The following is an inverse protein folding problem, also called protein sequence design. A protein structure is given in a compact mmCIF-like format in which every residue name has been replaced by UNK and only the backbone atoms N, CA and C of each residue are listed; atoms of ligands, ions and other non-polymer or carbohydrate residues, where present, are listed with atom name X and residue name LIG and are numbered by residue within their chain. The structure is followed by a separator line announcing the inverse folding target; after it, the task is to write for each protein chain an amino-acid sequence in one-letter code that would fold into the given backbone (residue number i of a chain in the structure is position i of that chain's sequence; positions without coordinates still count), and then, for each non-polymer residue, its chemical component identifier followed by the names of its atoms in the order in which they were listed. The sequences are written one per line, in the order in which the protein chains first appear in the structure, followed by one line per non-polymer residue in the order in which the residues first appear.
data_IF_762766627936
#
_entry.id   IF_762766627936
#
_cell.length_a   1.000
_cell.length_b   1.000
_cell.length_c   1.000
_cell.angle_alpha   90.00
_cell.angle_beta   90.00
_cell.angle_gamma   90.00
#
_symmetry.space_group_name_H-M   'P 1'
#
loop_
_entity.id
_entity.type
_entity.pdbx_description
1 polymer ?
#
# COMPACT_ATOMS: atom_id res chain seq x y z
N UNK A 1 14.32 32.53 -15.97
CA UNK A 1 13.92 31.67 -15.09
C UNK A 1 13.16 30.39 -16.32
N UNK A 2 13.56 29.00 -16.11
CA UNK A 2 13.16 27.63 -17.33
C UNK A 2 11.62 28.02 -17.21
N UNK A 3 10.63 27.76 -18.16
CA UNK A 3 9.32 27.56 -17.75
C UNK A 3 9.24 25.50 -17.83
N UNK A 4 8.61 25.46 -16.47
CA UNK A 4 8.07 24.74 -16.19
C UNK A 4 7.79 23.09 -17.43
N UNK A 5 8.23 22.36 -17.75
CA UNK A 5 7.58 21.26 -18.89
C UNK A 5 6.08 21.39 -17.92
N UNK A 6 4.99 20.25 -19.28
CA UNK A 6 3.72 20.28 -18.93
C UNK A 6 4.01 19.19 -17.80
N UNK A 7 4.92 18.20 -17.86
CA UNK A 7 5.04 16.78 -17.48
C UNK A 7 5.21 16.79 -15.65
N UNK A 8 6.46 18.38 -15.70
CA UNK A 8 6.41 18.72 -13.82
C UNK A 8 5.46 19.22 -13.63
N UNK A 9 4.24 20.06 -14.24
CA UNK A 9 3.50 20.90 -13.90
C UNK A 9 2.11 19.82 -13.37
N UNK A 10 2.16 18.73 -14.17
CA UNK A 10 1.12 17.51 -13.95
C UNK A 10 1.52 16.74 -12.49
N UNK A 11 2.45 16.37 -12.48
CA UNK A 11 3.33 15.89 -11.25
C UNK A 11 3.22 16.96 -9.95
N UNK A 12 3.40 18.06 -10.59
CA UNK A 12 3.35 18.84 -8.92
C UNK A 12 1.73 19.04 -8.58
N UNK A 13 0.75 19.24 -9.45
CA UNK A 13 -0.22 18.97 -9.06
C UNK A 13 -1.08 17.72 -8.85
N UNK A 14 -0.84 16.47 -9.17
CA UNK A 14 -0.56 15.15 -8.87
C UNK A 14 -0.48 15.26 -7.44
N UNK A 15 0.66 15.92 -6.85
CA UNK A 15 1.49 15.75 -5.58
C UNK A 15 0.69 16.99 -4.41
N UNK A 16 0.68 18.02 -4.72
CA UNK A 16 0.39 19.19 -3.93
C UNK A 16 -0.72 19.69 -3.64
N UNK A 17 -1.61 19.47 -4.64
CA UNK A 17 -2.77 20.09 -4.84
C UNK A 17 -3.55 19.28 -4.23
N UNK A 18 -4.90 20.03 -3.43
CA UNK A 18 -5.95 18.88 -2.77
C UNK A 18 -6.87 18.42 -3.50
N UNK A 19 -6.98 19.28 -4.84
CA UNK A 19 -8.00 18.77 -5.66
C UNK A 19 -9.63 18.50 -5.88
N UNK A 20 -9.70 19.64 -4.37
CA UNK A 20 -10.70 18.99 -3.82
C UNK A 20 -12.31 19.38 -4.74
N UNK A 21 -12.28 20.26 -5.78
CA UNK A 21 -13.55 20.86 -6.56
C UNK A 21 -13.60 19.84 -7.34
N UNK A 22 -12.40 19.25 -7.86
CA UNK A 22 -12.37 18.05 -9.03
C UNK A 22 -12.70 17.01 -8.84
N UNK A 23 -12.63 16.42 -7.56
CA UNK A 23 -13.04 15.48 -6.88
C UNK A 23 -14.36 15.32 -6.44
N UNK A 24 -14.83 16.45 -5.94
CA UNK A 24 -16.19 16.56 -5.77
C UNK A 24 -17.43 16.66 -7.19
N UNK A 25 -16.88 17.06 -8.31
CA UNK A 25 -17.20 17.30 -9.50
C UNK A 25 -17.45 16.05 -10.25
N UNK A 26 -16.48 14.94 -9.74
CA UNK A 26 -17.25 13.53 -10.44
C UNK A 26 -17.18 12.10 -9.50
N UNK A 27 -18.34 11.95 -9.71
CA UNK A 27 -18.87 10.61 -8.56
C UNK A 27 -17.97 9.73 -8.83
N UNK A 28 -17.76 9.00 -7.44
CA UNK A 28 -16.59 7.73 -7.10
C UNK A 28 -14.78 8.30 -7.52
N UNK A 29 -14.79 9.61 -8.27
CA UNK A 29 -13.19 9.98 -8.31
C UNK A 29 -12.76 10.29 -6.44
N UNK A 30 -11.56 9.63 -6.06
CA UNK A 30 -10.91 10.15 -4.66
C UNK A 30 -9.70 11.23 -5.34
N UNK A 31 -9.20 11.52 -4.25
CA UNK A 31 -7.74 12.54 -4.47
C UNK A 31 -6.93 11.66 -5.29
N UNK A 32 -6.58 10.14 -4.42
CA UNK A 32 -5.44 9.51 -4.88
C UNK A 32 -5.90 8.80 -6.58
N UNK A 33 -7.11 8.52 -6.74
CA UNK A 33 -7.12 8.08 -7.97
C UNK A 33 -6.96 9.06 -9.16
N UNK A 34 -7.15 10.67 -8.84
CA UNK A 34 -6.89 11.49 -9.65
C UNK A 34 -5.80 11.93 -9.75
N UNK A 35 -4.72 12.04 -8.46
CA UNK A 35 -3.28 11.48 -8.88
C UNK A 35 -3.02 10.90 -9.56
N UNK A 36 -3.10 9.97 -9.52
CA UNK A 36 -2.79 8.49 -10.41
C UNK A 36 -3.13 8.94 -11.63
N UNK A 37 -4.18 9.22 -12.60
CA UNK A 37 -4.83 9.90 -13.65
C UNK A 37 -3.94 10.66 -14.07
N UNK A 38 -3.53 11.99 -13.08
CA UNK A 38 -2.59 12.54 -13.54
C UNK A 38 -1.07 12.47 -14.00
N UNK A 39 -0.66 11.29 -12.70
CA UNK A 39 0.90 10.96 -12.90
C UNK A 39 1.02 9.67 -14.54
N UNK A 40 -0.11 9.06 -14.59
CA UNK A 40 -0.59 8.16 -15.71
C UNK A 40 -0.27 9.41 -17.18
N UNK A 41 -1.02 10.28 -17.02
CA UNK A 41 -0.95 11.28 -18.22
C UNK A 41 0.43 12.12 -18.29
N UNK A 42 1.07 12.03 -17.11
CA UNK A 42 2.68 12.98 -17.22
C UNK A 42 3.66 11.90 -18.12
N UNK A 43 3.15 10.52 -17.72
CA UNK A 43 3.99 9.64 -18.29
C UNK A 43 4.04 9.58 -19.49
N UNK A 44 2.55 9.39 -20.02
CA UNK A 44 1.97 9.54 -21.49
C UNK A 44 2.51 10.48 -22.56
N UNK A 45 2.93 11.92 -21.94
CA UNK A 45 3.53 12.72 -22.48
C UNK A 45 4.63 13.37 -22.42
N UNK A 46 5.85 12.33 -21.41
CA UNK A 46 7.00 12.24 -21.53
C UNK A 46 7.70 11.12 -22.24
N UNK A 47 6.75 10.68 -23.04
CA UNK A 47 7.41 9.35 -23.50
C UNK A 47 7.70 9.90 -24.81
N UNK A 48 8.68 10.47 -25.15
CA UNK A 48 9.37 10.79 -26.44
C UNK A 48 10.93 10.00 -25.49
N UNK A 49 11.70 9.25 -26.46
CA UNK A 49 12.84 8.43 -25.84
C UNK A 49 14.05 9.48 -25.70
N UNK A 50 14.34 9.60 -24.82
CA UNK A 50 15.61 10.18 -24.18
C UNK A 50 16.60 9.15 -24.26
N UNK A 51 17.48 9.33 -24.88
CA UNK A 51 18.55 8.45 -25.56
C UNK A 51 19.35 8.63 -24.22
N UNK A 52 20.06 7.25 -23.84
CA UNK A 52 21.38 7.14 -23.05
C UNK A 52 21.35 8.53 -21.33
N UNK A 53 20.91 7.47 -20.56
CA UNK A 53 21.78 6.87 -19.46
C UNK A 53 21.17 5.56 -18.91
N UNK A 54 21.96 5.05 -19.52
CA UNK A 54 21.36 3.18 -19.00
C UNK A 54 22.09 3.61 -17.14
N UNK A 55 21.26 3.26 -16.40
CA UNK A 55 21.34 1.87 -15.78
C UNK A 55 20.25 0.95 -16.23
N UNK A 56 20.28 0.29 -16.68
CA UNK A 56 19.54 -1.42 -17.08
C UNK A 56 18.11 -1.26 -15.94
N UNK A 57 17.81 -1.55 -15.65
CA UNK A 57 16.95 -2.45 -14.92
C UNK A 57 15.33 -2.59 -15.68
N UNK A 58 15.19 -3.51 -16.47
CA UNK A 58 14.13 -3.77 -16.84
C UNK A 58 13.51 -4.44 -15.31
N UNK A 59 11.67 -4.69 -15.22
CA UNK A 59 11.54 -5.77 -14.57
C UNK A 59 12.05 -6.42 -13.35
N UNK A 60 12.90 -5.57 -12.55
CA UNK A 60 13.48 -6.49 -11.79
C UNK A 60 12.48 -7.82 -11.18
N UNK A 61 13.35 -8.89 -11.27
CA UNK A 61 12.27 -10.12 -10.68
C UNK A 61 12.35 -10.19 -9.46
N UNK A 62 11.45 -9.97 -8.49
CA UNK A 62 10.81 -10.19 -7.53
C UNK A 62 12.35 -10.94 -6.24
N UNK A 63 13.30 -10.42 -6.97
CA UNK A 63 14.43 -10.50 -5.91
C UNK A 63 15.38 -9.45 -5.57
N UNK A 64 15.79 -9.26 -4.26
CA UNK A 64 16.17 -8.46 -3.53
C UNK A 64 15.02 -6.92 -3.21
N UNK A 65 14.27 -6.94 -2.95
CA UNK A 65 13.85 -6.22 -1.59
C UNK A 65 15.03 -6.38 -1.02
N UNK A 66 15.53 -5.38 -0.42
CA UNK A 66 16.38 -5.56 0.54
C UNK A 66 15.86 -6.71 1.36
N UNK A 67 16.65 -7.59 2.13
CA UNK A 67 16.73 -8.51 2.60
C UNK A 67 15.82 -7.63 4.74
N UNK A 68 15.77 -6.94 4.78
CA UNK A 68 15.43 -6.53 5.78
C UNK A 68 14.11 -7.16 6.21
N UNK A 69 14.30 -7.85 6.91
CA UNK A 69 12.73 -8.57 7.68
C UNK A 69 11.66 -8.13 8.01
N UNK A 70 10.91 -7.73 7.92
CA UNK A 70 9.53 -6.69 8.64
C UNK A 70 9.79 -6.39 9.65
N UNK A 71 10.11 -4.88 10.55
CA UNK A 71 10.03 -5.41 12.08
C UNK A 71 8.76 -5.53 12.65
N UNK A 72 8.90 -6.51 13.53
CA UNK A 72 7.95 -7.23 13.88
C UNK A 72 7.86 -7.17 15.77
N UNK A 73 6.95 -6.06 16.42
CA UNK A 73 6.41 -5.89 17.35
C UNK A 73 5.63 -6.38 18.02
N UNK A 74 5.87 -7.66 18.53
CA UNK A 74 4.63 -8.62 19.51
C UNK A 74 4.30 -8.18 20.32
N UNK A 75 3.13 -7.93 20.61
CA UNK A 75 2.77 -7.20 21.44
C UNK A 75 1.97 -8.27 22.95
N UNK A 76 1.49 -9.49 22.47
CA UNK A 76 0.85 -10.10 23.45
C UNK A 76 1.05 -11.29 22.92
N UNK A 77 2.14 -12.66 23.20
CA UNK A 77 2.45 -13.96 22.43
C UNK A 77 0.67 -14.55 23.13
N UNK A 78 0.27 -14.93 21.48
CA UNK A 78 -1.14 -15.64 21.57
C UNK A 78 -1.05 -16.97 22.43
N UNK A 79 -2.04 -16.46 23.24
CA UNK A 79 -2.33 -17.15 24.96
C UNK A 79 -3.22 -18.84 24.25
N UNK A 80 -2.13 -19.32 23.70
CA UNK A 80 -2.21 -21.49 24.03
C UNK A 80 -3.29 -21.45 22.63
N UNK A 81 -2.99 -21.34 21.35
CA UNK A 81 -3.54 -21.68 19.78
C UNK A 81 -3.60 -20.76 19.04
N UNK A 82 -3.67 -21.51 17.79
CA UNK A 82 -3.90 -20.81 16.38
C UNK A 82 -5.10 -19.61 16.17
N UNK A 83 -4.85 -18.31 15.87
CA UNK A 83 -5.79 -17.48 15.82
C UNK A 83 -6.81 -18.20 14.82
N UNK A 84 -8.11 -18.69 15.44
CA UNK A 84 -9.01 -18.70 14.10
C UNK A 84 -9.04 -17.20 13.05
N UNK A 85 -9.51 -16.65 13.94
CA UNK A 85 -9.76 -15.33 13.48
C UNK A 85 -9.31 -13.91 13.63
N UNK A 86 -8.44 -13.12 12.48
CA UNK A 86 -7.49 -11.83 13.05
C UNK A 86 -8.18 -10.84 11.86
N UNK A 87 -8.10 -9.59 12.78
CA UNK A 87 -8.62 -8.27 11.93
C UNK A 87 -6.59 -8.17 11.42
N UNK A 88 -6.58 -7.55 10.46
CA UNK A 88 -5.43 -7.01 10.23
C UNK A 88 -5.74 -5.72 9.42
N UNK A 89 -5.30 -4.81 10.15
CA UNK A 89 -5.64 -3.20 9.74
C UNK A 89 -4.47 -2.60 9.00
N UNK A 90 -4.31 -2.43 7.75
CA UNK A 90 -3.14 -1.98 6.85
C UNK A 90 -2.79 -0.52 6.18
N UNK A 91 -1.66 -0.16 6.52
CA UNK A 91 -1.54 1.15 5.65
C UNK A 91 -0.09 1.17 5.08
N UNK A 92 -0.07 2.33 3.94
CA UNK A 92 1.13 2.64 3.28
C UNK A 92 1.34 3.64 3.31
N UNK A 93 2.78 4.06 3.68
CA UNK A 93 2.84 5.73 4.20
C UNK A 93 3.91 6.37 2.78
N UNK A 94 4.29 7.20 1.84
CA UNK A 94 5.52 7.42 1.12
C UNK A 94 5.95 8.93 1.32
N UNK A 95 6.99 9.26 1.84
CA UNK A 95 7.45 11.11 1.46
C UNK A 95 7.85 11.60 0.42
N UNK A 96 6.64 11.83 -0.39
CA UNK A 96 6.79 11.67 -1.63
C UNK A 96 6.25 11.11 -3.02
N UNK A 97 5.50 11.11 -3.98
CA UNK A 97 5.29 10.08 -4.78
C UNK A 97 6.20 10.33 -5.73
N UNK A 98 6.75 9.01 -6.39
CA UNK A 98 7.60 8.65 -5.47
C UNK A 98 8.97 8.86 -4.19
N UNK A 99 8.81 8.35 -3.29
CA UNK A 99 9.59 8.92 -1.89
C UNK A 99 10.41 7.49 -0.85
N UNK A 100 10.56 8.00 -0.03
CA UNK A 100 10.79 7.30 1.12
C UNK A 100 9.49 6.70 1.67
N UNK A 101 9.40 5.09 1.45
CA UNK A 101 8.64 4.44 1.77
C UNK A 101 7.98 3.39 2.96
N UNK A 102 7.42 3.41 3.58
CA UNK A 102 6.83 1.93 4.57
C UNK A 102 5.37 1.80 4.64
N UNK A 103 6.06 0.53 4.55
CA UNK A 103 4.07 -0.08 4.88
C UNK A 103 4.53 -0.58 6.49
N UNK A 104 3.13 -0.23 7.04
CA UNK A 104 2.00 -0.68 8.00
C UNK A 104 1.85 -1.91 7.82
N UNK A 105 1.40 -2.45 9.22
CA UNK A 105 0.27 -3.26 9.57
C UNK A 105 0.16 -4.14 11.14
N UNK A 106 -1.15 -3.62 11.58
CA UNK A 106 -1.69 -3.81 13.33
C UNK A 106 -2.50 -5.62 12.62
N UNK A 107 -2.25 -6.37 13.61
CA UNK A 107 -3.16 -7.91 13.72
C UNK A 107 -3.75 -7.47 15.50
N UNK A 108 -5.03 -7.52 15.09
CA UNK A 108 -5.87 -8.18 16.15
C UNK A 108 -6.73 -9.27 16.51
N UNK A 109 -6.81 -9.81 17.32
CA UNK A 109 -7.90 -11.04 17.58
C UNK A 109 -8.97 -10.47 17.56
N UNK A 110 -10.18 -12.09 17.57
CA UNK A 110 -11.52 -11.73 17.52
C UNK A 110 -11.93 -10.47 19.00
N UNK A 111 -11.13 -10.68 19.96
CA UNK A 111 -11.54 -9.93 21.12
C UNK A 111 -11.19 -8.54 20.96
N UNK A 112 -10.47 -8.20 19.90
CA UNK A 112 -9.70 -6.56 19.81
C UNK A 112 -8.76 -6.35 20.31
N UNK A 113 -7.85 -7.11 20.78
CA UNK A 113 -6.39 -7.46 21.23
C UNK A 113 -5.01 -7.26 20.52
N UNK A 114 -4.46 -6.64 20.62
CA UNK A 114 -3.57 -6.21 19.48
C UNK A 114 -2.24 -7.58 19.76
N UNK A 115 -2.27 -8.47 18.84
CA UNK A 115 -1.44 -9.30 18.76
C UNK A 115 -0.02 -9.21 17.70
N UNK A 116 0.17 -8.27 16.83
CA UNK A 116 1.42 -8.05 16.35
C UNK A 116 1.37 -6.51 15.59
N UNK A 117 2.58 -5.81 15.74
CA UNK A 117 2.54 -4.69 14.80
C UNK A 117 3.75 -4.80 13.90
N UNK A 118 3.74 -4.82 12.99
CA UNK A 118 4.17 -5.30 11.55
C UNK A 118 5.06 -3.30 10.88
N UNK A 119 6.13 -3.51 10.59
CA UNK A 119 6.81 -2.35 10.22
C UNK A 119 7.83 -2.71 9.22
N UNK A 120 7.59 -2.28 7.57
CA UNK A 120 8.57 -2.28 6.74
C UNK A 120 9.33 -1.18 5.84
N UNK A 121 10.27 -0.68 5.87
CA UNK A 121 11.25 0.13 4.89
C UNK A 121 11.12 -0.56 3.60
N UNK A 122 10.50 0.17 2.71
CA UNK A 122 10.58 -0.23 0.77
C UNK A 122 11.61 0.81 0.30
N UNK A 123 12.07 1.34 0.84
CA UNK A 123 13.28 2.00 -0.11
C UNK A 123 11.81 4.10 -0.83
N UNK A 124 12.93 3.71 -1.91
CA UNK A 124 11.85 4.61 -2.71
C UNK A 124 11.05 4.16 -3.72
N UNK A 125 9.63 4.24 -3.15
CA UNK A 125 8.44 3.69 -3.65
C UNK A 125 7.28 4.93 -3.97
N UNK A 126 6.23 4.00 -4.27
CA UNK A 126 4.66 5.40 -4.70
C UNK A 126 4.00 4.56 -3.09
N UNK A 127 3.20 5.64 -2.82
CA UNK A 127 2.47 5.43 -1.79
C UNK A 127 1.50 3.91 -2.00
N UNK A 128 0.89 3.71 -3.43
CA UNK A 128 0.22 2.47 -3.82
C UNK A 128 0.90 1.64 -3.44
N UNK A 129 2.39 1.65 -3.70
CA UNK A 129 2.64 0.55 -3.63
C UNK A 129 3.08 -0.03 -2.10
N UNK A 130 3.16 1.23 -1.27
CA UNK A 130 2.89 0.60 0.10
C UNK A 130 2.39 0.49 0.44
N UNK A 131 0.72 0.32 0.60
CA UNK A 131 -0.20 0.31 0.54
C UNK A 131 -0.41 -1.11 0.60
N UNK A 132 0.03 -2.06 -1.11
CA UNK A 132 -0.19 -3.16 -1.19
C UNK A 132 0.53 -4.24 -0.16
N UNK A 133 1.98 -3.08 0.15
CA UNK A 133 3.32 -4.09 1.25
C UNK A 133 2.41 -4.07 2.25
N UNK A 134 1.64 -2.92 3.29
CA UNK A 134 1.07 -2.77 4.28
C UNK A 134 0.47 -4.26 4.22
N UNK A 135 -1.05 -4.61 3.38
CA UNK A 135 -1.74 -5.23 3.19
C UNK A 135 -1.07 -7.09 3.14
N UNK A 136 0.26 -6.83 2.17
CA UNK A 136 1.12 -8.37 2.18
C UNK A 136 1.51 -9.11 3.32
N UNK A 137 2.25 -7.78 4.08
CA UNK A 137 2.97 -8.42 5.38
C UNK A 137 2.00 -8.68 6.33
N UNK A 138 0.87 -7.98 6.49
CA UNK A 138 -0.31 -8.27 7.37
C UNK A 138 -1.04 -9.34 7.46
N UNK A 139 -1.38 -9.86 5.88
CA UNK A 139 -1.61 -11.03 5.66
C UNK A 139 -0.42 -12.40 5.52
N UNK A 140 0.56 -12.11 5.19
CA UNK A 140 1.65 -13.52 5.32
C UNK A 140 1.91 -13.70 6.79
N UNK A 141 1.69 -12.73 7.77
CA UNK A 141 1.79 -12.95 9.44
C UNK A 141 0.11 -13.14 9.64
N UNK A 142 -0.80 -12.68 9.24
CA UNK A 142 -1.77 -13.65 9.93
C UNK A 142 -1.97 -15.30 9.65
N UNK A 143 -2.08 -15.43 8.10
CA UNK A 143 -1.31 -17.03 8.08
C UNK A 143 0.07 -18.04 8.81
N UNK A 144 0.69 -17.38 9.37
CA UNK A 144 1.94 -17.80 10.06
C UNK A 144 1.35 -17.75 11.67
N UNK A 145 0.50 -17.26 11.99
CA UNK A 145 -0.74 -17.03 13.31
C UNK A 145 -1.47 -18.54 12.67
N UNK A 146 -1.68 -18.57 11.94
CA UNK A 146 -2.52 -20.35 11.71
C UNK A 146 -3.85 -19.65 11.80
N UNK A 147 -4.43 -18.13 11.38
CA UNK A 147 -5.51 -17.81 11.09
C UNK A 147 -6.61 -18.60 9.64
N UNK A 148 -7.97 -19.07 9.93
CA UNK A 148 -8.68 -19.55 8.56
C UNK A 148 -9.51 -18.39 8.44
N UNK A 149 -9.90 -17.47 9.19
CA UNK A 149 -10.76 -15.57 8.62
C UNK A 149 -9.81 -14.67 8.96
N UNK A 150 -10.13 -13.87 7.46
CA UNK A 150 -9.38 -12.93 8.39
C UNK A 150 -10.04 -11.72 7.80
N UNK A 151 -10.25 -10.46 8.20
CA UNK A 151 -11.25 -9.65 7.95
C UNK A 151 -10.16 -8.14 7.64
N UNK A 152 -10.01 -7.47 6.78
CA UNK A 152 -8.86 -6.39 6.33
C UNK A 152 -9.49 -5.15 6.49
N UNK A 153 -8.70 -4.57 6.79
CA UNK A 153 -9.19 -2.80 7.01
C UNK A 153 -8.39 -1.92 6.59
N UNK A 154 -8.24 -1.05 6.10
CA UNK A 154 -7.82 -0.40 5.19
C UNK A 154 -8.24 0.93 4.94
N UNK A 155 -7.87 2.25 4.57
CA UNK A 155 -8.67 3.35 4.78
C UNK A 155 -7.99 3.80 3.20
N UNK A 156 -7.04 2.78 2.41
CA UNK A 156 -6.52 3.25 1.02
C UNK A 156 -8.39 2.43 0.22
N UNK A 157 -9.47 3.54 0.18
CA UNK A 157 -10.47 2.99 -0.85
C UNK A 157 -10.31 2.53 -1.89
N UNK A 158 -9.22 3.02 -2.71
CA UNK A 158 -8.40 2.38 -4.00
C UNK A 158 -8.17 0.43 -3.81
N UNK A 159 -7.45 0.31 -2.38
CA UNK A 159 -6.99 -0.32 -2.27
C UNK A 159 -8.41 -1.78 -2.28
N UNK A 160 -9.19 -1.40 -1.45
CA UNK A 160 -10.50 -2.50 -1.01
C UNK A 160 -11.34 -2.85 -2.29
N UNK A 161 -11.38 -1.79 -3.12
CA UNK A 161 -11.93 -1.43 -4.34
C UNK A 161 -11.24 -2.55 -5.51
N UNK A 162 -9.94 -2.56 -4.90
CA UNK A 162 -8.99 -3.35 -6.60
C UNK A 162 -9.07 -4.60 -5.87
N UNK A 163 -9.32 -4.82 -4.72
CA UNK A 163 -9.07 -6.76 -3.78
C UNK A 163 -10.77 -6.78 -4.33
N UNK A 164 -11.74 -5.90 -3.85
CA UNK A 164 -13.01 -6.52 -4.56
C UNK A 164 -13.64 -6.81 -5.81
N UNK A 165 -12.39 -6.59 -6.15
CA UNK A 165 -12.81 -6.58 -8.40
C UNK A 165 -13.82 -5.51 -8.70
N UNK A 166 -13.90 -4.90 -7.94
CA UNK A 166 -14.58 -3.33 -8.29
C UNK A 166 -14.01 -2.57 -9.33
N UNK A 167 -12.34 -2.71 -8.84
CA UNK A 167 -11.64 -1.54 -9.92
C UNK A 167 -10.64 -2.03 -10.42
N UNK A 168 -10.16 -1.98 -11.78
CA UNK A 168 -9.33 -3.03 -12.39
C UNK A 168 -7.40 -2.52 -12.16
N UNK A 169 -6.20 -3.49 -11.35
CA UNK A 169 -4.87 -2.93 -11.42
C UNK A 169 -4.33 -2.77 -12.78
N UNK A 170 -4.44 -1.50 -13.18
CA UNK A 170 -3.81 -1.19 -14.31
C UNK A 170 -2.55 -1.09 -14.52
N UNK A 171 -1.77 -0.92 -13.39
CA UNK A 171 -0.34 -0.64 -12.82
C UNK A 171 0.25 -1.24 -13.34
N UNK A 172 1.60 -1.76 -14.05
CA UNK A 172 2.19 -2.63 -13.95
C UNK A 172 3.48 -2.96 -12.77
N UNK A 173 3.20 -2.04 -12.05
CA UNK A 173 4.11 -2.22 -11.02
C UNK A 173 3.65 -2.86 -9.88
N UNK A 174 1.99 -2.55 -9.77
CA UNK A 174 1.05 -2.62 -8.69
C UNK A 174 0.49 -4.61 -9.08
N UNK A 175 0.48 -4.67 -10.63
CA UNK A 175 -0.39 -6.01 -10.44
C UNK A 175 0.03 -7.40 -10.23
N UNK A 176 1.78 -7.22 -9.77
CA UNK A 176 2.12 -8.69 -9.19
C UNK A 176 2.05 -8.69 -8.07
N UNK A 177 1.77 -7.03 -7.12
CA UNK A 177 1.59 -7.38 -5.43
C UNK A 177 -0.24 -7.98 -5.89
N UNK A 178 -0.76 -7.49 -6.34
CA UNK A 178 -2.31 -7.21 -6.11
C UNK A 178 -2.76 -9.01 -6.21
N UNK A 179 -1.67 -9.54 -7.45
CA UNK A 179 -2.31 -11.18 -7.36
C UNK A 179 -1.62 -11.78 -6.39
N UNK A 180 -0.34 -11.04 -5.45
CA UNK A 180 0.06 -12.28 -4.19
C UNK A 180 -0.66 -11.70 -3.48
N UNK A 181 -1.66 -10.44 -3.51
CA UNK A 181 -2.59 -10.56 -2.49
C UNK A 181 -3.46 -11.09 -2.74
N UNK A 182 -4.02 -11.39 -3.71
CA UNK A 182 -5.22 -12.62 -4.15
C UNK A 182 -5.07 -14.22 -3.41
N UNK A 183 -3.84 -14.21 -4.00
CA UNK A 183 -3.33 -16.11 -3.63
C UNK A 183 -3.64 -15.81 -1.95
N UNK A 184 -3.38 -15.05 -1.55
CA UNK A 184 -3.00 -14.96 -0.26
C UNK A 184 -4.54 -14.94 0.24
N UNK A 185 -5.41 -14.01 -0.11
CA UNK A 185 -6.62 -13.93 0.41
C UNK A 185 -7.47 -15.29 -0.31
N UNK A 186 -7.34 -15.77 -0.78
CA UNK A 186 -7.62 -17.27 -1.19
C UNK A 186 -7.29 -18.55 -0.27
N UNK A 187 -6.31 -18.30 0.57
CA UNK A 187 -5.51 -19.32 1.30
C UNK A 187 -6.55 -19.41 2.93
N UNK A 188 -7.50 -18.04 2.73
CA UNK A 188 -8.36 -17.81 4.16
C UNK A 188 -9.69 -18.67 3.96
N UNK A 189 -10.07 -19.38 4.52
CA UNK A 189 -12.10 -20.02 4.36
C UNK A 189 -12.50 -18.61 4.34
N UNK A 190 -12.22 -17.51 4.89
CA UNK A 190 -13.26 -16.55 5.04
C UNK A 190 -12.82 -15.17 4.84
N UNK A 191 -12.83 -14.19 3.61
CA UNK A 191 -12.13 -12.76 3.55
C UNK A 191 -13.49 -12.09 3.05
N UNK A 192 -13.09 -10.84 4.38
CA UNK A 192 -13.75 -9.65 4.85
C UNK A 192 -12.77 -8.32 4.56
N UNK A 193 -13.54 -8.02 3.32
CA UNK A 193 -12.66 -6.40 3.37
C UNK A 193 -13.59 -5.18 3.15
N UNK A 194 -13.47 -4.29 4.09
CA UNK A 194 -13.75 -3.40 4.48
C UNK A 194 -12.56 -1.76 4.32
N UNK A 195 -13.24 -0.67 3.93
CA UNK A 195 -12.42 0.46 3.70
C UNK A 195 -13.36 1.16 5.23
N UNK A 196 -11.73 1.93 5.99
CA UNK A 196 -12.28 2.85 7.21
C UNK A 196 -12.08 3.98 7.54
N UNK A 197 -12.47 5.14 7.85
CA UNK A 197 -11.93 6.05 7.95
C UNK A 197 -10.60 5.94 8.38
N UNK A 198 -9.69 6.79 8.01
CA UNK A 198 -7.95 7.34 8.58
C UNK A 198 -7.99 7.19 10.48
N UNK A 199 -8.78 7.56 10.89
CA UNK A 199 -9.19 7.58 12.27
C UNK A 199 -9.29 6.77 12.97
N UNK A 200 -9.46 5.53 12.01
CA UNK A 200 -10.17 3.92 13.01
C UNK A 200 -8.42 3.25 12.06
N UNK A 201 -7.91 3.38 11.47
CA UNK A 201 -6.59 3.11 11.05
C UNK A 201 -4.99 3.36 11.56
N UNK A 202 -5.47 4.00 11.87
CA UNK A 202 -4.15 5.37 13.20
C UNK A 202 -3.05 4.78 13.39
N UNK A 203 -3.68 3.09 14.17
CA UNK A 203 -1.68 2.45 14.95
C UNK A 203 -1.15 2.01 13.16
N UNK A 204 -2.07 1.29 12.33
CA UNK A 204 -1.74 1.08 11.06
C UNK A 204 -0.59 2.50 10.16
N UNK A 205 -1.33 3.70 10.22
CA UNK A 205 -0.84 4.79 9.87
C UNK A 205 0.54 5.20 10.40
N UNK A 206 0.95 4.68 11.82
CA UNK A 206 2.41 5.02 13.17
C UNK A 206 2.86 4.25 12.60
N UNK A 207 2.30 2.44 12.21
CA UNK A 207 3.44 1.63 11.60
C UNK A 207 4.39 2.02 10.62
N UNK A 208 3.48 2.43 9.62
CA UNK A 208 4.31 2.92 8.07
C UNK A 208 4.55 4.19 7.97
N UNK A 209 4.71 5.00 8.82
CA UNK A 209 5.60 6.29 9.05
C UNK A 209 6.84 5.75 9.95
N UNK A 210 6.96 4.92 11.13
CA UNK A 210 7.83 4.34 12.08
C UNK A 210 8.60 3.72 10.86
N UNK A 211 8.17 3.06 10.17
CA UNK A 211 8.87 1.93 9.32
C UNK A 211 9.84 3.08 8.11
N UNK A 212 9.22 4.41 7.95
CA UNK A 212 10.11 4.85 7.05
C UNK A 212 11.35 5.70 8.46
N UNK A 213 10.93 6.08 8.74
CA UNK A 213 12.06 6.88 10.23
C UNK A 213 12.91 6.50 10.85
N UNK A 214 12.68 4.81 11.11
CA UNK A 214 13.33 3.78 11.67
C UNK A 214 14.08 2.90 10.89
N UNK A 215 13.57 2.47 9.74
CA UNK A 215 14.52 1.68 8.75
C UNK A 215 14.16 0.93 8.86
N UNK A 216 12.71 0.08 9.51
CA UNK A 216 12.51 -1.47 10.03
C UNK A 216 12.69 -2.40 8.32
#
# INVERSE_FOLDING_TARGET
MPTPSLVDVLRHIAREEPLTATVRAFRGLTREHLGQLLDEAAAQLGGGPREAEAPASGPAPLAAADSTEPGIEIVSPAAGGPLNRVRVYSDGAARGNPGPAGAGAVLMNAEGAVVARLGKFLGHQTNNYAEYMGLLIGLQHAKSLGAREVEVFADSELLIRQLGGRYQVKSPTLKPLFLEAQKLLATFGKVKLAHVPRAQNAEADEMSNRAIDERM
#
